data_IF_100340062363
#
_entry.id   IF_100340062363
#
_cell.length_a   1.000
_cell.length_b   1.000
_cell.length_c   1.000
_cell.angle_alpha   90.00
_cell.angle_beta   90.00
_cell.angle_gamma   90.00
#
_symmetry.space_group_name_H-M   'P 1'
#
loop_
_entity.id
_entity.type
_entity.pdbx_description
1 polymer ?
#
# COMPACT_ATOMS: atom_id res chain seq x y z
N UNK A 1 -7.62 16.85 -48.94
CA UNK A 1 -6.32 17.27 -49.82
C UNK A 1 -5.04 16.19 -49.19
N UNK A 2 -4.84 15.38 -49.57
CA UNK A 2 -3.67 14.38 -49.09
C UNK A 2 -2.51 14.92 -49.85
N UNK A 3 -1.52 14.71 -49.20
CA UNK A 3 0.13 15.18 -49.70
C UNK A 3 0.96 14.05 -48.18
N UNK A 4 1.39 13.25 -49.09
CA UNK A 4 2.31 12.17 -48.93
C UNK A 4 3.88 12.72 -48.59
N UNK A 5 5.25 12.13 -48.43
CA UNK A 5 6.20 12.02 -48.72
C UNK A 5 7.19 10.91 -48.25
N UNK A 6 7.48 10.03 -49.07
CA UNK A 6 8.53 9.21 -48.65
C UNK A 6 10.01 9.62 -48.21
N UNK A 7 10.32 9.09 -47.69
CA UNK A 7 11.92 7.89 -48.29
C UNK A 7 12.46 7.53 -46.77
N UNK A 8 12.58 6.27 -47.28
CA UNK A 8 13.98 5.22 -46.79
C UNK A 8 14.83 5.89 -45.65
N UNK A 9 15.46 4.43 -45.21
CA UNK A 9 15.59 3.29 -45.68
C UNK A 9 16.27 2.23 -44.06
N UNK A 10 16.81 1.10 -44.20
CA UNK A 10 16.87 0.29 -45.30
C UNK A 10 17.26 -1.53 -43.64
N UNK A 11 16.44 -2.66 -44.84
CA UNK A 11 16.30 -3.28 -43.73
C UNK A 11 17.77 -4.77 -44.35
N UNK A 12 18.39 -5.22 -43.33
CA UNK A 12 19.86 -5.70 -43.55
C UNK A 12 19.21 -7.35 -44.23
N UNK A 13 19.14 -8.36 -44.81
CA UNK A 13 19.00 -9.10 -44.92
C UNK A 13 19.81 -10.15 -44.46
N UNK A 14 20.13 -11.19 -44.57
CA UNK A 14 20.80 -12.45 -44.01
C UNK A 14 20.68 -13.56 -43.66
N UNK A 15 19.80 -14.67 -44.50
CA UNK A 15 19.97 -16.43 -44.22
C UNK A 15 20.42 -17.00 -45.42
N UNK A 16 21.27 -18.05 -45.25
CA UNK A 16 20.27 -19.00 -45.57
C UNK A 16 20.94 -20.07 -44.72
N UNK A 17 20.38 -21.12 -44.74
CA UNK A 17 19.98 -23.06 -44.37
C UNK A 17 21.53 -23.74 -45.52
N UNK A 18 21.88 -24.92 -44.53
CA UNK A 18 22.91 -25.35 -44.83
C UNK A 18 22.93 -26.66 -44.42
N UNK A 19 22.73 -27.90 -45.03
CA UNK A 19 22.39 -29.27 -44.57
C UNK A 19 23.04 -30.49 -43.43
N UNK A 20 23.08 -31.32 -42.84
CA UNK A 20 24.02 -32.02 -42.17
C UNK A 20 24.36 -33.46 -43.08
N UNK A 21 25.92 -33.64 -43.27
CA UNK A 21 26.87 -34.24 -43.79
C UNK A 21 27.08 -35.18 -42.81
N UNK A 22 26.85 -36.39 -43.01
CA UNK A 22 27.65 -37.81 -42.50
C UNK A 22 28.89 -37.95 -43.39
N UNK A 23 29.61 -38.48 -42.65
CA UNK A 23 29.93 -39.13 -43.37
C UNK A 23 31.51 -40.23 -42.31
N UNK A 24 31.85 -41.66 -42.34
CA UNK A 24 32.21 -42.86 -42.28
C UNK A 24 33.91 -42.48 -42.11
N UNK A 25 34.36 -43.67 -41.11
CA UNK A 25 35.96 -43.91 -41.75
C UNK A 25 37.07 -43.74 -40.68
N UNK A 26 37.11 -44.82 -39.77
CA UNK A 26 38.29 -46.18 -39.71
C UNK A 26 39.69 -45.38 -39.74
N UNK A 27 40.46 -45.35 -38.71
CA UNK A 27 42.02 -45.55 -38.61
C UNK A 27 42.45 -45.54 -37.16
N UNK A 28 42.91 -46.35 -36.09
CA UNK A 28 43.78 -47.28 -35.86
C UNK A 28 45.44 -46.80 -36.04
N UNK A 29 45.95 -46.95 -35.03
CA UNK A 29 47.50 -47.04 -34.68
C UNK A 29 48.40 -45.71 -34.44
N UNK A 30 48.84 -45.50 -33.59
CA UNK A 30 49.69 -46.08 -32.45
C UNK A 30 50.74 -45.63 -31.66
N UNK A 31 50.95 -45.81 -30.40
CA UNK A 31 52.14 -46.07 -29.29
C UNK A 31 52.85 -44.28 -28.94
N UNK A 32 52.99 -44.81 -27.78
CA UNK A 32 54.15 -44.55 -26.76
C UNK A 32 54.30 -42.75 -26.66
N UNK A 33 54.93 -42.21 -25.79
CA UNK A 33 55.40 -42.51 -24.41
C UNK A 33 54.95 -41.66 -23.36
N UNK A 34 54.55 -41.57 -22.15
CA UNK A 34 55.41 -41.45 -20.91
C UNK A 34 55.04 -40.19 -20.46
N UNK A 35 53.83 -40.13 -19.50
CA UNK A 35 54.07 -39.38 -18.32
C UNK A 35 52.98 -39.18 -17.32
N UNK A 36 54.26 -39.90 -16.16
CA UNK A 36 53.88 -40.20 -14.85
C UNK A 36 52.89 -39.13 -14.01
N UNK A 37 51.39 -38.84 -14.34
CA UNK A 37 50.88 -38.17 -13.25
C UNK A 37 50.09 -39.17 -12.43
N UNK A 38 50.43 -39.17 -10.83
CA UNK A 38 49.99 -39.77 -10.14
C UNK A 38 48.32 -39.90 -9.87
N UNK A 39 48.31 -41.18 -10.27
CA UNK A 39 46.49 -41.16 -9.32
C UNK A 39 46.51 -41.26 -8.52
N UNK A 40 46.64 -40.03 -7.53
CA UNK A 40 46.33 -40.79 -6.14
C UNK A 40 44.26 -41.07 -6.39
N UNK A 41 44.55 -42.24 -6.41
CA UNK A 41 43.23 -43.23 -5.74
C UNK A 41 43.01 -43.08 -4.50
N UNK A 42 41.96 -42.43 -4.12
CA UNK A 42 40.96 -42.92 -3.31
C UNK A 42 39.74 -41.43 -3.56
N UNK A 43 38.71 -42.18 -4.56
CA UNK A 43 37.03 -41.93 -4.73
C UNK A 43 36.93 -43.19 -3.70
N UNK A 44 35.66 -42.56 -2.50
CA UNK A 44 34.67 -43.61 -2.13
C UNK A 44 35.68 -43.43 -0.68
N UNK A 45 35.51 -42.61 0.73
CA UNK A 45 35.33 -43.16 2.07
C UNK A 45 34.10 -42.47 1.80
N UNK A 46 32.78 -42.48 1.37
CA UNK A 46 31.02 -42.35 1.18
C UNK A 46 31.21 -43.30 1.77
N UNK A 47 30.84 -42.79 3.72
CA UNK A 47 30.45 -43.61 4.47
C UNK A 47 28.70 -43.81 3.83
N UNK A 48 28.44 -45.24 3.55
CA UNK A 48 26.99 -45.30 3.54
C UNK A 48 26.36 -45.31 4.92
N UNK A 49 26.37 -43.85 5.10
CA UNK A 49 25.59 -43.79 6.71
C UNK A 49 23.93 -44.66 6.40
N UNK A 50 24.02 -45.80 6.85
CA UNK A 50 22.96 -46.21 6.93
C UNK A 50 22.10 -45.35 7.81
N UNK A 51 20.81 -44.88 7.54
CA UNK A 51 19.38 -44.32 7.62
C UNK A 51 19.29 -44.67 9.18
N UNK A 52 19.85 -44.24 10.23
CA UNK A 52 19.49 -44.00 11.53
C UNK A 52 18.00 -44.24 11.85
N UNK A 53 17.12 -45.05 12.66
CA UNK A 53 16.03 -45.36 13.05
C UNK A 53 15.76 -43.68 13.87
N UNK A 54 17.34 -42.91 14.50
CA UNK A 54 16.87 -41.48 15.21
C UNK A 54 16.85 -40.51 14.02
N UNK A 55 17.45 -40.91 12.61
CA UNK A 55 17.36 -39.50 11.82
C UNK A 55 16.44 -39.73 10.99
N UNK A 56 15.08 -40.44 10.96
CA UNK A 56 13.78 -40.65 10.49
C UNK A 56 13.28 -40.08 11.76
N UNK A 57 13.35 -40.37 12.94
CA UNK A 57 12.27 -39.51 14.25
C UNK A 57 12.80 -37.88 14.18
N UNK A 58 14.43 -37.74 13.73
CA UNK A 58 14.74 -36.38 13.51
C UNK A 58 13.98 -35.63 12.39
N UNK A 59 14.08 -36.09 11.31
CA UNK A 59 13.52 -35.78 10.26
C UNK A 59 11.95 -35.31 10.40
N UNK A 60 11.06 -36.44 10.89
CA UNK A 60 9.74 -35.98 11.04
C UNK A 60 9.38 -34.96 12.36
N UNK A 61 10.52 -34.77 13.08
CA UNK A 61 9.93 -34.02 14.40
C UNK A 61 10.34 -32.71 13.60
N UNK A 62 11.83 -32.55 13.27
CA UNK A 62 12.33 -31.26 12.38
C UNK A 62 11.17 -30.56 10.90
N UNK A 63 9.98 -31.74 10.63
CA UNK A 63 9.23 -31.30 9.61
C UNK A 63 8.12 -30.93 9.89
N UNK A 64 7.55 -31.75 11.29
CA UNK A 64 6.63 -31.28 12.39
C UNK A 64 6.56 -29.68 13.10
N UNK A 65 7.80 -29.49 13.35
CA UNK A 65 8.31 -27.93 13.72
C UNK A 65 7.51 -26.75 12.59
N UNK A 66 9.15 -26.93 11.05
CA UNK A 66 8.53 -26.12 10.19
C UNK A 66 6.99 -26.59 9.45
N UNK A 67 6.09 -27.54 9.03
CA UNK A 67 4.72 -27.14 9.65
C UNK A 67 3.67 -26.37 10.52
N UNK A 68 4.03 -26.79 11.38
CA UNK A 68 3.47 -25.41 12.88
C UNK A 68 3.56 -24.49 12.71
N UNK A 69 5.09 -23.86 11.87
CA UNK A 69 5.59 -22.49 12.00
C UNK A 69 4.96 -22.22 10.46
N UNK A 70 4.85 -22.67 9.43
CA UNK A 70 3.83 -22.95 7.85
C UNK A 70 2.46 -22.72 8.08
N UNK A 71 1.79 -23.13 9.15
CA UNK A 71 0.82 -22.94 9.83
C UNK A 71 0.42 -21.84 10.50
N UNK A 72 1.40 -21.28 11.18
CA UNK A 72 1.19 -19.94 11.79
C UNK A 72 1.10 -18.87 11.31
N UNK A 73 1.93 -19.03 10.31
CA UNK A 73 2.27 -18.09 8.81
C UNK A 73 1.10 -17.61 8.28
N UNK A 74 0.45 -18.94 8.34
CA UNK A 74 -1.03 -19.19 7.33
C UNK A 74 -2.22 -18.38 8.14
N UNK A 75 -2.14 -18.87 9.33
CA UNK A 75 -2.93 -18.07 9.98
C UNK A 75 -2.92 -16.58 10.56
N UNK A 76 -1.83 -15.96 10.41
CA UNK A 76 -1.34 -14.78 10.16
C UNK A 76 -1.71 -13.80 9.18
N UNK A 77 -1.72 -14.71 7.93
CA UNK A 77 -2.35 -13.80 6.86
C UNK A 77 -3.83 -13.79 6.27
N UNK A 78 -4.56 -14.79 7.29
CA UNK A 78 -6.11 -14.79 7.24
C UNK A 78 -6.45 -13.53 8.04
N UNK A 79 -5.43 -13.10 9.11
CA UNK A 79 -5.95 -12.14 10.16
C UNK A 79 -5.85 -10.60 10.10
N UNK A 80 -4.31 -10.22 8.25
CA UNK A 80 -4.33 -9.35 8.24
C UNK A 80 -5.11 -8.76 6.97
N UNK A 81 -5.88 -9.67 6.32
CA UNK A 81 -7.26 -8.58 5.82
C UNK A 81 -8.27 -8.36 5.90
N UNK A 82 -8.82 -8.58 7.50
CA UNK A 82 -9.28 -7.95 8.05
C UNK A 82 -9.30 -6.46 8.50
N UNK A 83 -7.77 -5.99 8.96
CA UNK A 83 -7.56 -4.98 8.65
C UNK A 83 -7.15 -3.92 8.23
N UNK A 84 -7.58 -4.22 6.45
CA UNK A 84 -6.92 -4.02 5.43
C UNK A 84 -8.10 -3.42 5.08
N UNK A 85 -9.18 -4.18 5.01
CA UNK A 85 -10.72 -4.10 4.76
C UNK A 85 -11.37 -2.71 5.97
N UNK A 86 -10.84 -2.64 6.77
CA UNK A 86 -11.40 -2.10 7.79
C UNK A 86 -11.10 -0.16 7.49
N UNK A 87 -9.64 -0.45 7.52
CA UNK A 87 -9.12 0.92 6.72
C UNK A 87 -9.58 1.31 5.46
N UNK A 88 -9.93 0.04 4.89
CA UNK A 88 -10.40 1.03 3.07
C UNK A 88 -11.83 1.37 3.43
N UNK A 89 -12.54 0.68 4.30
CA UNK A 89 -14.09 0.91 4.71
C UNK A 89 -13.76 2.30 5.18
N UNK A 90 -13.50 2.62 6.59
CA UNK A 90 -13.27 4.10 7.26
C UNK A 90 -12.61 5.29 6.29
N UNK A 91 -11.96 4.83 4.87
CA UNK A 91 -11.63 5.93 4.06
C UNK A 91 -12.73 6.22 3.20
N UNK A 92 -13.65 4.86 3.01
CA UNK A 92 -14.73 5.57 1.91
C UNK A 92 -15.98 6.35 2.73
N UNK A 93 -15.86 5.79 3.78
CA UNK A 93 -16.78 6.35 4.64
C UNK A 93 -16.60 8.08 5.34
N UNK A 94 -15.13 8.24 5.29
CA UNK A 94 -14.62 9.36 5.87
C UNK A 94 -15.00 10.50 4.37
N UNK A 95 -14.76 9.83 2.80
CA UNK A 95 -14.59 10.42 1.93
C UNK A 95 -16.08 10.78 1.13
N UNK A 96 -17.21 10.21 1.30
CA UNK A 96 -18.52 10.61 1.49
C UNK A 96 -19.14 11.50 2.18
N UNK A 97 -18.55 11.20 3.46
CA UNK A 97 -18.91 12.15 4.80
C UNK A 97 -18.06 13.73 4.23
N UNK A 98 -17.16 13.52 4.19
CA UNK A 98 -16.25 14.56 3.93
C UNK A 98 -16.94 15.19 2.32
N UNK A 99 -17.29 14.90 1.31
CA UNK A 99 -18.11 15.71 0.10
C UNK A 99 -19.24 15.97 0.55
N UNK A 100 -19.85 15.42 1.58
CA UNK A 100 -21.52 16.27 2.43
C UNK A 100 -20.91 17.56 2.75
N UNK A 101 -19.89 17.41 3.90
CA UNK A 101 -19.42 18.86 4.34
C UNK A 101 -18.72 19.40 3.51
N UNK A 102 -18.04 19.63 2.50
CA UNK A 102 -17.76 20.42 1.55
C UNK A 102 -18.38 21.13 0.66
N UNK A 103 -20.14 20.34 0.28
CA UNK A 103 -21.29 20.78 -0.50
C UNK A 103 -21.73 21.82 0.84
N UNK A 104 -22.00 21.54 1.91
CA UNK A 104 -22.74 22.51 2.56
C UNK A 104 -21.87 23.59 3.17
N UNK A 105 -22.00 24.83 2.58
CA UNK A 105 -21.53 26.34 3.07
C UNK A 105 -22.09 26.78 4.12
N UNK A 106 -23.12 26.53 4.38
CA UNK A 106 -24.22 26.91 5.48
C UNK A 106 -23.47 26.28 6.98
N UNK A 107 -23.18 25.51 6.96
CA UNK A 107 -22.76 24.72 8.00
C UNK A 107 -22.13 25.77 9.07
N UNK A 108 -22.68 25.71 10.51
CA UNK A 108 -22.23 26.57 11.53
C UNK A 108 -20.08 26.37 11.83
N UNK A 109 -19.63 27.26 11.97
CA UNK A 109 -18.27 27.29 12.36
C UNK A 109 -18.07 26.98 13.19
N UNK A 110 -17.11 26.78 13.52
CA UNK A 110 -16.52 26.72 15.30
C UNK A 110 -16.59 25.89 16.08
N UNK A 111 -17.99 24.97 15.36
CA UNK A 111 -18.77 24.40 16.39
C UNK A 111 -18.53 22.76 16.07
N UNK A 112 -18.60 21.92 16.75
CA UNK A 112 -18.49 20.06 16.98
C UNK A 112 -19.69 19.49 16.33
N UNK A 113 -19.60 19.49 15.39
CA UNK A 113 -20.75 18.56 14.18
C UNK A 113 -20.16 17.14 14.48
N UNK A 114 -21.64 16.62 14.61
CA UNK A 114 -21.37 15.12 14.67
C UNK A 114 -22.47 14.18 14.59
N UNK A 115 -22.12 13.00 14.02
CA UNK A 115 -23.59 12.02 13.94
C UNK A 115 -22.99 10.71 13.89
N UNK A 116 -24.19 9.85 13.70
CA UNK A 116 -23.65 8.49 14.25
C UNK A 116 -23.57 7.82 12.18
N UNK A 117 -23.18 6.76 11.95
CA UNK A 117 -23.46 6.00 10.69
C UNK A 117 -24.76 4.70 10.95
N UNK A 118 -25.41 4.20 9.77
CA UNK A 118 -26.21 3.44 10.43
C UNK A 118 -25.38 2.06 10.52
N UNK A 119 -25.86 1.06 11.25
CA UNK A 119 -25.35 -0.33 11.25
C UNK A 119 -24.72 -0.88 10.01
N UNK A 120 -25.99 -0.86 8.95
CA UNK A 120 -25.44 -1.39 7.91
C UNK A 120 -24.43 -0.89 7.16
N UNK A 121 -23.77 -0.01 7.62
CA UNK A 121 -22.51 0.31 6.88
C UNK A 121 -20.99 -0.14 7.63
N UNK A 122 -21.27 -0.16 9.01
CA UNK A 122 -20.29 -1.01 9.88
C UNK A 122 -20.69 -2.49 10.35
N UNK A 123 -21.19 -3.48 9.58
CA UNK A 123 -21.77 -4.42 10.60
C UNK A 123 -20.97 -5.04 11.91
N UNK A 124 -21.87 -5.26 12.87
CA UNK A 124 -21.08 -5.66 14.00
C UNK A 124 -19.94 -4.43 14.60
N UNK A 125 -20.52 -2.97 14.65
CA UNK A 125 -19.58 -2.23 15.64
C UNK A 125 -20.40 -0.71 15.00
N UNK A 126 -20.21 -0.10 16.23
CA UNK A 126 -20.99 1.20 16.29
C UNK A 126 -19.18 2.08 16.20
N UNK A 127 -20.26 3.16 14.83
CA UNK A 127 -19.80 3.82 13.93
C UNK A 127 -20.43 5.54 14.15
N UNK A 128 -19.48 5.97 13.68
CA UNK A 128 -19.64 7.98 13.83
C UNK A 128 -18.67 9.02 13.24
N UNK A 129 -18.76 9.84 13.36
CA UNK A 129 -18.02 11.10 12.86
C UNK A 129 -17.98 12.49 13.42
N UNK A 130 -17.31 13.41 13.72
CA UNK A 130 -16.92 14.15 14.23
C UNK A 130 -15.99 15.10 13.27
N UNK A 131 -17.24 16.30 13.29
CA UNK A 131 -16.15 17.40 12.36
C UNK A 131 -16.24 18.87 13.07
N UNK A 132 -15.38 19.67 12.55
CA UNK A 132 -15.01 20.79 13.39
C UNK A 132 -14.71 22.13 12.14
N UNK A 133 -15.35 22.89 11.44
CA UNK A 133 -14.80 24.02 10.32
C UNK A 133 -14.09 25.01 11.08
N UNK A 134 -13.43 25.49 10.56
CA UNK A 134 -12.90 27.01 10.72
C UNK A 134 -12.26 27.60 10.03
N UNK A 135 -12.09 28.86 9.64
CA UNK A 135 -11.08 29.85 9.17
C UNK A 135 -9.61 29.01 9.51
N UNK A 136 -8.88 29.04 8.46
CA UNK A 136 -7.39 28.79 8.13
C UNK A 136 -6.28 29.56 7.52
N UNK A 137 -7.16 30.25 6.81
CA UNK A 137 -5.88 30.92 6.03
C UNK A 137 -6.70 31.78 5.08
N UNK A 138 -5.80 33.51 5.48
CA UNK A 138 -6.79 34.42 4.36
C UNK A 138 -5.47 35.30 3.91
N UNK A 139 -6.28 36.33 2.96
CA UNK A 139 -5.09 37.47 2.33
C UNK A 139 -4.50 38.51 3.45
N UNK A 140 -5.20 38.37 5.04
CA UNK A 140 -4.98 39.23 5.79
C UNK A 140 -4.27 38.51 6.66
N UNK A 141 -3.06 38.80 7.41
CA UNK A 141 -2.47 38.47 8.44
C UNK A 141 -2.92 39.41 9.65
N UNK A 142 -2.52 38.14 11.11
CA UNK A 142 -3.50 38.36 12.33
C UNK A 142 -2.04 39.73 12.18
N UNK A 143 -2.77 40.78 13.02
CA UNK A 143 -4.04 40.90 13.67
C UNK A 143 -4.56 41.18 13.12
N UNK A 144 -4.68 41.95 11.78
CA UNK A 144 -5.72 42.95 10.74
C UNK A 144 -6.74 41.59 10.51
N UNK A 145 -8.14 41.84 10.48
CA UNK A 145 -9.30 40.33 10.40
C UNK A 145 -9.71 41.09 8.64
N UNK A 146 -9.76 40.01 7.81
CA UNK A 146 -9.67 40.14 6.52
C UNK A 146 -11.50 40.89 6.52
N UNK A 147 -11.18 41.90 5.51
CA UNK A 147 -12.44 42.22 4.99
C UNK A 147 -13.66 41.58 4.28
N UNK A 148 -14.92 41.47 4.94
CA UNK A 148 -16.11 41.05 4.58
C UNK A 148 -15.97 40.94 2.94
N UNK A 149 -16.53 39.85 2.55
CA UNK A 149 -16.42 39.50 1.06
C UNK A 149 -14.59 39.44 0.23
N UNK A 150 -14.25 39.60 1.34
CA UNK A 150 -12.40 39.06 0.88
C UNK A 150 -12.80 37.26 0.93
N UNK A 151 -11.86 36.28 -0.08
CA UNK A 151 -11.35 35.30 -0.15
C UNK A 151 -10.53 34.66 1.20
N UNK A 152 -11.05 33.22 1.69
CA UNK A 152 -10.25 32.95 2.80
C UNK A 152 -10.67 31.23 2.54
N UNK A 153 -9.72 30.74 2.61
CA UNK A 153 -9.43 29.06 3.41
C UNK A 153 -10.06 28.63 4.48
N UNK A 154 -11.63 28.18 4.40
CA UNK A 154 -11.80 27.30 5.56
C UNK A 154 -11.00 25.56 5.85
N UNK A 155 -10.96 25.27 6.82
CA UNK A 155 -10.13 23.91 7.11
C UNK A 155 -11.03 23.12 7.67
N UNK A 156 -11.60 21.79 6.97
CA UNK A 156 -12.72 20.97 7.81
C UNK A 156 -11.68 19.70 8.25
N UNK A 157 -11.76 19.71 9.71
CA UNK A 157 -10.90 18.73 10.32
C UNK A 157 -12.33 17.87 10.74
N UNK A 158 -12.17 16.15 10.11
CA UNK A 158 -13.38 15.08 10.38
C UNK A 158 -12.70 14.11 11.16
N UNK A 159 -12.99 13.74 11.84
CA UNK A 159 -12.74 12.25 12.44
C UNK A 159 -13.70 11.07 12.57
N UNK A 160 -13.49 9.70 11.96
CA UNK A 160 -14.09 9.03 12.01
C UNK A 160 -13.90 8.16 13.06
N UNK A 161 -14.69 7.75 14.33
CA UNK A 161 -14.23 6.70 15.22
C UNK A 161 -15.12 5.44 14.83
N UNK A 162 -15.03 4.51 15.17
CA UNK A 162 -15.47 3.00 14.86
C UNK A 162 -15.36 2.48 16.50
N UNK A 163 -16.00 1.58 17.03
CA UNK A 163 -15.79 0.81 18.14
C UNK A 163 -16.58 -0.54 17.92
N UNK A 164 -15.85 -1.26 18.53
CA UNK A 164 -15.88 -2.90 18.17
C UNK A 164 -15.85 -3.55 19.44
N UNK A 165 -16.10 -4.00 20.22
CA UNK A 165 -16.04 -4.81 21.46
C UNK A 165 -15.54 -4.36 22.91
N UNK A 166 -16.09 -2.76 22.44
CA UNK A 166 -15.15 -2.17 23.82
C UNK A 166 -14.05 -1.09 23.43
N UNK A 167 -13.25 -1.80 22.43
CA UNK A 167 -11.98 -0.89 21.59
C UNK A 167 -12.50 0.16 20.39
N UNK A 168 -12.22 1.80 21.15
CA UNK A 168 -12.48 2.98 19.65
C UNK A 168 -11.47 2.88 18.96
N UNK A 169 -11.63 3.10 17.51
CA UNK A 169 -10.35 3.12 16.76
C UNK A 169 -11.10 4.65 15.86
N UNK A 170 -9.85 5.68 16.07
CA UNK A 170 -10.33 6.97 15.41
C UNK A 170 -9.79 7.37 14.62
N UNK A 171 -9.92 7.53 13.34
CA UNK A 171 -8.68 8.05 11.77
C UNK A 171 -9.35 9.46 11.43
N UNK A 172 -8.66 10.39 11.33
CA UNK A 172 -8.13 11.81 11.28
C UNK A 172 -8.41 11.82 9.89
N UNK A 173 -9.23 13.03 9.18
CA UNK A 173 -9.37 14.00 7.75
C UNK A 173 -8.96 15.16 8.15
N UNK A 174 -8.56 15.68 7.03
CA UNK A 174 -8.41 17.46 6.67
C UNK A 174 -8.74 17.05 5.65
N UNK A 175 -9.68 18.50 5.13
CA UNK A 175 -9.88 19.15 3.84
C UNK A 175 -9.62 20.25 3.62
N UNK A 176 -9.42 21.11 2.81
CA UNK A 176 -9.66 22.13 2.53
C UNK A 176 -11.02 23.02 1.57
N UNK A 177 -11.48 24.11 1.66
CA UNK A 177 -12.49 24.62 0.44
C UNK A 177 -12.28 26.30 0.62
N UNK A 178 -12.61 26.99 -0.50
CA UNK A 178 -12.37 28.42 -0.51
C UNK A 178 -13.78 28.69 -0.13
N UNK A 179 -13.88 30.05 0.90
CA UNK A 179 -15.45 30.83 1.14
C UNK A 179 -14.84 32.14 1.04
N UNK A 180 -15.88 32.47 1.17
CA UNK A 180 -16.08 34.28 1.21
C UNK A 180 -15.97 35.06 2.51
N UNK A 181 -15.40 35.38 3.40
CA UNK A 181 -15.35 36.17 4.67
C UNK A 181 -17.15 37.12 4.51
N UNK A 182 -17.35 36.21 6.14
CA UNK A 182 -18.49 36.88 6.21
C UNK A 182 -18.10 37.62 7.53
N UNK A 183 -18.86 38.81 8.45
CA UNK A 183 -18.44 39.43 9.62
C UNK A 183 -18.19 38.70 10.89
N UNK A 184 -18.90 38.05 11.11
CA UNK A 184 -18.52 36.22 12.06
C UNK A 184 -17.38 35.21 11.96
N UNK A 185 -16.81 35.38 10.28
CA UNK A 185 -15.47 35.13 9.98
C UNK A 185 -14.34 35.64 9.93
N UNK A 186 -14.50 37.05 10.15
CA UNK A 186 -13.35 37.76 10.22
C UNK A 186 -12.82 37.68 11.87
N UNK A 187 -13.66 37.81 12.73
CA UNK A 187 -14.22 37.79 14.58
C UNK A 187 -13.59 35.94 14.46
N UNK A 188 -14.02 35.03 14.20
CA UNK A 188 -13.46 33.40 14.00
C UNK A 188 -11.75 33.64 13.94
N UNK A 189 -11.28 34.23 12.82
CA UNK A 189 -10.34 34.13 12.45
C UNK A 189 -8.74 35.00 13.28
N UNK A 190 -9.63 36.29 13.83
CA UNK A 190 -8.79 36.83 15.10
C UNK A 190 -8.50 36.13 16.15
N UNK A 191 -9.42 35.50 16.69
CA UNK A 191 -9.38 34.77 17.64
C UNK A 191 -8.76 33.02 17.47
N UNK A 192 -8.21 32.60 16.32
CA UNK A 192 -7.86 31.44 16.00
C UNK A 192 -8.63 30.37 16.38
N UNK A 193 -10.08 30.97 16.11
CA UNK A 193 -11.24 29.91 16.62
C UNK A 193 -11.94 28.93 15.91
N UNK A 194 -11.63 27.90 15.69
CA UNK A 194 -12.25 27.02 14.92
C UNK A 194 -11.06 25.90 14.66
N UNK A 195 -9.84 25.40 15.32
CA UNK A 195 -9.25 24.24 15.40
C UNK A 195 -8.70 23.31 16.25
N UNK A 196 -9.31 24.33 17.55
CA UNK A 196 -8.79 23.61 18.76
C UNK A 196 -9.41 22.26 19.00
N UNK A 197 -11.06 22.68 18.49
CA UNK A 197 -11.63 21.44 19.07
C UNK A 197 -11.76 20.26 18.92
N UNK A 198 -10.80 19.38 18.01
CA UNK A 198 -10.11 18.44 17.42
C UNK A 198 -8.76 17.78 17.87
N UNK A 199 -8.32 18.33 18.22
CA UNK A 199 -7.12 18.78 18.62
C UNK A 199 -6.48 17.59 19.92
N UNK A 200 -7.68 17.53 20.38
CA UNK A 200 -7.57 16.42 22.03
C UNK A 200 -7.92 14.84 21.99
#
# INVERSE_FOLDING_TARGET
>A
MASVKDRAGKQGAGAPRGEPGSDHGRAQRGRRRGGRRQMSGRRRGGAEQGFTLLEVLLAMTLMGLVIVGAFGALQSAVNVETRSQDASRIALLARRQMDQLLLDHTLPKAQLLEGRFPDQWVPGAEAGWRATIGPYESAAMPPEAPPPGARMIERIALEIWIRRSGRERVERFESFRSAVVTVTDAQLFLQGAGLEALRQ
#
